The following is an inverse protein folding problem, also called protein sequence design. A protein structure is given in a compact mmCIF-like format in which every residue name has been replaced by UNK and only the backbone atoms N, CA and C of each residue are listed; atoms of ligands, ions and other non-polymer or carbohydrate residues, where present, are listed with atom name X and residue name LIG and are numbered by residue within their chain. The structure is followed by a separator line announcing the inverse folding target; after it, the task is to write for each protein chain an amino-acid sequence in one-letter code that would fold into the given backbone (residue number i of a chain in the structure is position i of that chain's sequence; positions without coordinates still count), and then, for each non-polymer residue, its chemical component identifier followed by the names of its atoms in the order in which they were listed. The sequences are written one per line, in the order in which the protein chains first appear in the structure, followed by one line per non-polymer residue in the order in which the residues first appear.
data_IF_161409771065
#
_entry.id   IF_161409771065
#
_cell.length_a   1.000
_cell.length_b   1.000
_cell.length_c   1.000
_cell.angle_alpha   90.00
_cell.angle_beta   90.00
_cell.angle_gamma   90.00
#
_symmetry.space_group_name_H-M   'P 1'
#
loop_
_entity.id
_entity.type
_entity.pdbx_description
1 polymer ?
#
# COMPACT_ATOMS: atom_id res chain seq x y z
N UNK A 1 -31.44 3.07 9.94
CA UNK A 1 -31.50 3.98 10.79
C UNK A 1 -30.52 3.72 11.48
N UNK A 2 -30.33 5.30 12.25
CA UNK A 2 -28.45 4.75 13.09
C UNK A 2 -28.56 3.92 13.92
N UNK A 3 -27.86 2.89 14.15
CA UNK A 3 -27.78 2.19 15.67
C UNK A 3 -26.58 1.74 15.68
N UNK A 4 -26.38 1.91 16.83
CA UNK A 4 -24.94 1.54 17.58
C UNK A 4 -25.07 1.02 19.15
N UNK A 5 -24.14 0.02 19.15
CA UNK A 5 -24.10 -1.17 20.20
C UNK A 5 -22.31 -0.94 20.63
N UNK A 6 -22.59 -1.03 21.68
CA UNK A 6 -21.22 -0.63 22.93
C UNK A 6 -21.34 -1.80 23.76
N UNK A 7 -20.31 -3.18 23.57
CA UNK A 7 -20.07 -3.83 24.55
C UNK A 7 -18.86 -4.02 25.04
N UNK A 8 -18.78 -3.99 26.36
CA UNK A 8 -17.52 -3.52 27.08
C UNK A 8 -17.54 -5.23 28.19
N UNK A 9 -16.30 -4.66 29.05
CA UNK A 9 -15.86 -5.71 29.94
C UNK A 9 -15.03 -4.80 30.76
N UNK A 10 -15.16 -5.50 32.32
CA UNK A 10 -14.55 -4.64 33.20
C UNK A 10 -14.22 -3.62 33.72
N UNK A 11 -15.63 -2.94 32.92
CA UNK A 11 -15.38 -1.01 33.43
C UNK A 11 -15.60 -0.62 34.06
N UNK A 12 -14.91 1.08 34.43
CA UNK A 12 -14.72 1.72 35.57
C UNK A 12 -16.40 2.29 36.24
N UNK A 13 -17.21 2.12 37.36
CA UNK A 13 -18.42 2.62 37.54
C UNK A 13 -18.72 3.84 37.21
N UNK A 14 -17.69 5.34 36.90
CA UNK A 14 -17.74 6.40 36.62
C UNK A 14 -18.01 6.43 34.82
N UNK A 15 -17.66 5.51 34.04
CA UNK A 15 -17.66 4.93 33.06
C UNK A 15 -18.84 4.65 32.22
N UNK A 16 -19.21 3.72 32.93
CA UNK A 16 -20.38 2.91 33.10
C UNK A 16 -21.44 3.92 33.21
N UNK A 17 -21.90 4.59 34.19
CA UNK A 17 -22.67 6.13 34.85
C UNK A 17 -22.65 6.84 33.72
N UNK A 18 -21.65 7.21 33.30
CA UNK A 18 -22.06 8.20 31.73
C UNK A 18 -22.36 7.52 30.68
N UNK A 19 -21.81 6.32 30.57
CA UNK A 19 -22.95 5.95 29.18
C UNK A 19 -24.16 5.78 29.36
N UNK A 20 -24.73 5.27 30.50
CA UNK A 20 -26.49 5.60 30.86
C UNK A 20 -26.63 6.40 30.51
N UNK A 21 -26.47 7.78 30.52
CA UNK A 21 -27.13 8.85 30.04
C UNK A 21 -27.25 9.11 28.43
N UNK A 22 -26.68 8.53 28.00
CA UNK A 22 -26.59 8.55 26.46
C UNK A 22 -27.12 7.00 26.03
N UNK A 23 -27.04 5.75 26.79
CA UNK A 23 -27.54 4.37 25.91
C UNK A 23 -28.05 3.88 26.97
N UNK A 24 -29.02 2.82 26.41
CA UNK A 24 -29.63 1.79 27.92
C UNK A 24 -28.62 1.01 27.17
N UNK A 25 -28.70 0.57 28.99
CA UNK A 25 -27.94 -0.79 29.02
C UNK A 25 -28.69 -1.71 28.88
N UNK A 26 -28.78 -3.26 28.18
CA UNK A 26 -29.66 -4.07 27.90
C UNK A 26 -29.47 -5.15 28.38
N UNK A 27 -27.73 -5.83 29.06
CA UNK A 27 -27.40 -6.64 29.53
C UNK A 27 -25.89 -6.41 29.98
N UNK A 28 -25.54 -6.87 30.65
CA UNK A 28 -24.33 -6.42 31.90
C UNK A 28 -23.37 -6.09 30.32
N UNK A 29 -22.80 -4.47 30.69
CA UNK A 29 -21.52 -4.28 29.77
C UNK A 29 -22.41 -4.21 28.20
N UNK A 30 -23.61 -4.51 27.95
CA UNK A 30 -23.79 -4.07 26.36
C UNK A 30 -25.01 -3.01 26.68
N UNK A 31 -24.40 -1.92 25.62
CA UNK A 31 -25.49 -0.75 25.81
C UNK A 31 -26.15 -0.46 24.48
N UNK A 32 -26.87 -0.32 24.12
CA UNK A 32 -27.38 0.13 22.62
C UNK A 32 -28.26 1.68 22.62
N UNK A 33 -27.65 2.36 21.35
CA UNK A 33 -28.11 3.75 21.28
C UNK A 33 -28.38 4.02 20.24
N UNK A 34 -29.23 5.01 19.19
CA UNK A 34 -29.10 5.56 18.13
C UNK A 34 -28.51 7.30 17.79
N UNK A 35 -27.46 7.49 17.44
CA UNK A 35 -27.01 8.59 17.27
C UNK A 35 -26.08 8.64 16.00
N UNK A 36 -26.36 9.66 15.33
CA UNK A 36 -25.31 10.07 14.40
C UNK A 36 -23.63 9.71 14.46
N UNK A 37 -23.15 10.02 13.01
CA UNK A 37 -21.79 9.50 13.06
C UNK A 37 -20.86 10.80 13.97
N UNK A 38 -21.14 11.63 14.37
CA UNK A 38 -20.42 13.02 15.17
C UNK A 38 -20.75 12.03 16.68
N UNK A 39 -21.95 12.33 17.21
CA UNK A 39 -21.70 11.58 18.08
C UNK A 39 -21.34 10.50 18.56
N UNK A 40 -21.52 9.40 17.90
CA UNK A 40 -20.68 8.33 17.91
C UNK A 40 -19.37 8.64 18.31
N UNK A 41 -18.58 9.08 17.11
CA UNK A 41 -16.92 9.43 17.39
C UNK A 41 -17.02 9.99 18.90
N UNK A 42 -17.43 10.63 19.45
CA UNK A 42 -17.25 11.51 20.65
C UNK A 42 -17.54 10.44 22.01
N UNK A 43 -18.32 9.83 21.66
CA UNK A 43 -19.08 8.64 22.80
C UNK A 43 -17.59 7.89 22.73
N UNK A 44 -17.26 7.40 21.50
CA UNK A 44 -16.12 5.89 21.42
C UNK A 44 -14.88 6.47 22.29
N UNK A 45 -14.52 8.17 21.66
CA UNK A 45 -13.36 8.37 22.20
C UNK A 45 -13.43 8.50 24.22
N UNK A 46 -14.43 8.61 24.64
CA UNK A 46 -14.84 8.51 25.84
C UNK A 46 -14.94 7.41 26.64
N UNK A 47 -15.30 6.50 25.77
CA UNK A 47 -14.48 5.24 26.62
C UNK A 47 -13.59 4.86 26.76
N UNK A 48 -12.43 4.82 25.23
CA UNK A 48 -11.16 4.89 24.49
C UNK A 48 -10.45 5.61 25.76
N UNK A 49 -10.62 6.84 26.40
CA UNK A 49 -10.00 8.23 26.96
C UNK A 49 -10.15 7.62 28.60
N UNK A 50 -11.15 6.60 29.20
CA UNK A 50 -11.70 6.57 30.69
C UNK A 50 -11.87 4.79 30.79
N UNK A 51 -11.42 3.97 29.64
CA UNK A 51 -11.15 1.97 30.19
C UNK A 51 -9.54 2.08 30.15
N UNK A 52 -9.38 2.09 31.26
CA UNK A 52 -7.75 1.20 31.58
C UNK A 52 -7.45 -0.03 31.39
N UNK A 53 -8.13 -0.70 32.01
CA UNK A 53 -7.62 -2.75 32.31
C UNK A 53 -9.04 -3.55 31.46
N UNK A 54 -9.84 -2.36 30.98
CA UNK A 54 -11.19 -3.54 30.26
C UNK A 54 -11.25 -3.61 28.97
N UNK A 55 -11.98 -4.43 28.23
CA UNK A 55 -11.95 -4.53 27.40
C UNK A 55 -13.36 -3.56 26.79
N UNK A 56 -13.34 -2.88 25.09
CA UNK A 56 -14.42 -2.37 24.98
C UNK A 56 -14.46 -2.52 23.56
N UNK A 57 -15.72 -3.00 22.79
CA UNK A 57 -16.21 -2.79 20.90
C UNK A 57 -17.50 -2.15 20.78
N UNK A 58 -17.27 -1.56 19.93
CA UNK A 58 -18.57 -0.24 19.28
C UNK A 58 -18.48 -1.30 17.85
N UNK A 59 -19.91 -1.42 17.96
CA UNK A 59 -20.94 -1.72 16.32
C UNK A 59 -21.37 -0.53 15.77
N UNK A 60 -21.18 -0.50 14.81
CA UNK A 60 -22.62 0.63 14.28
C UNK A 60 -22.58 0.43 12.78
N UNK A 61 -24.10 0.96 11.77
CA UNK A 61 -24.37 0.88 11.02
C UNK A 61 -23.52 1.14 10.40
N UNK A 62 -23.27 0.75 9.09
CA UNK A 62 -21.97 1.40 7.87
C UNK A 62 -22.33 1.02 6.93
N UNK A 63 -22.11 1.92 5.52
CA UNK A 63 -22.46 1.40 4.41
C UNK A 63 -21.57 0.56 3.66
N UNK A 64 -21.98 -0.85 3.87
CA UNK A 64 -20.58 -1.80 3.25
C UNK A 64 -21.83 -3.17 3.37
N UNK A 65 -21.28 -3.91 2.45
CA UNK A 65 -22.29 -5.08 2.20
C UNK A 65 -22.57 -5.74 4.00
N UNK A 66 -22.12 -6.16 4.75
CA UNK A 66 -22.58 -6.36 5.67
C UNK A 66 -23.65 -5.41 6.62
N UNK A 67 -23.62 -4.00 6.17
CA UNK A 67 -24.33 -2.98 7.05
C UNK A 67 -23.93 -2.27 7.98
N UNK A 68 -22.67 -2.97 8.17
CA UNK A 68 -21.99 -2.66 9.91
C UNK A 68 -20.85 -2.56 9.98
N UNK A 69 -20.07 -1.93 10.76
CA UNK A 69 -18.53 -1.74 11.08
C UNK A 69 -18.63 -1.48 12.44
N UNK A 70 -17.11 -1.88 12.58
CA UNK A 70 -17.12 -2.16 14.30
C UNK A 70 -16.04 -1.56 14.78
N UNK A 71 -14.72 -0.84 15.72
CA UNK A 71 -13.75 -0.76 16.60
C UNK A 71 -13.47 -1.66 17.76
N UNK A 72 -12.57 -2.51 18.12
CA UNK A 72 -12.01 -2.64 19.71
C UNK A 72 -11.19 -2.27 19.87
N UNK A 73 -10.72 -1.88 21.49
CA UNK A 73 -9.97 -1.28 22.27
C UNK A 73 -9.53 -2.57 23.20
N UNK A 74 -8.39 -2.67 23.52
CA UNK A 74 -8.10 -3.79 24.71
C UNK A 74 -8.21 -5.27 24.46
N UNK A 75 -8.51 -5.35 23.19
CA UNK A 75 -9.35 -7.01 22.82
C UNK A 75 -8.47 -7.80 22.14
N UNK A 76 -8.35 -9.13 22.51
CA UNK A 76 -7.42 -9.65 21.47
C UNK A 76 -8.05 -9.78 20.35
N UNK A 77 -9.30 -9.04 19.96
CA UNK A 77 -9.47 -9.25 18.41
C UNK A 77 -9.06 -7.87 18.11
N UNK A 78 -9.18 -7.57 16.48
CA UNK A 78 -9.46 -6.68 15.83
C UNK A 78 -9.99 -6.36 14.79
N UNK A 79 -10.77 -5.22 14.11
CA UNK A 79 -10.87 -5.24 13.01
C UNK A 79 -9.96 -4.73 12.07
N UNK A 80 -10.36 -5.70 10.57
CA UNK A 80 -9.50 -5.26 9.79
C UNK A 80 -9.93 -4.89 8.80
N UNK A 81 -10.23 -3.67 7.33
CA UNK A 81 -10.86 -4.11 6.04
C UNK A 81 -10.32 -4.29 5.31
N UNK A 82 -11.13 -5.28 4.73
CA UNK A 82 -11.02 -6.28 3.48
C UNK A 82 -11.84 -5.63 2.68
N UNK A 83 -11.46 -4.92 1.32
CA UNK A 83 -12.09 -4.55 0.45
C UNK A 83 -13.63 -4.34 0.73
N UNK A 84 -13.83 -3.38 2.05
CA UNK A 84 -14.88 -2.16 2.39
C UNK A 84 -15.64 -3.31 3.36
N UNK A 85 -15.04 -4.59 4.12
CA UNK A 85 -15.97 -5.65 4.81
C UNK A 85 -15.24 -5.20 6.10
N UNK A 86 -15.59 -5.40 7.14
CA UNK A 86 -14.88 -5.51 8.25
C UNK A 86 -14.36 -7.05 8.99
N UNK A 87 -13.63 -7.40 9.08
CA UNK A 87 -13.29 -8.66 8.96
C UNK A 87 -12.34 -8.68 10.68
N UNK A 88 -12.68 -9.91 11.35
CA UNK A 88 -12.30 -9.81 13.18
C UNK A 88 -10.91 -10.85 12.45
N UNK A 89 -10.07 -10.53 13.01
CA UNK A 89 -8.38 -11.04 13.25
C UNK A 89 -8.22 -11.35 14.79
N UNK A 90 -7.98 -12.53 14.91
CA UNK A 90 -7.56 -12.96 16.27
C UNK A 90 -6.20 -13.63 16.33
N UNK A 91 -5.61 -12.65 16.79
CA UNK A 91 -3.88 -13.24 16.92
C UNK A 91 -3.47 -14.18 17.28
N UNK A 92 -4.06 -15.03 18.44
CA UNK A 92 -3.51 -15.99 18.76
C UNK A 92 -3.71 -17.42 18.15
N UNK A 93 -4.95 -17.51 16.95
CA UNK A 93 -5.31 -18.30 16.13
C UNK A 93 -4.41 -18.53 15.04
N UNK A 94 -3.40 -17.27 14.68
CA UNK A 94 -2.20 -17.53 13.91
C UNK A 94 -1.39 -18.02 14.12
N UNK A 95 -0.94 -18.14 15.29
CA UNK A 95 -0.13 -19.04 15.99
C UNK A 95 0.03 -21.00 16.14
N UNK A 96 -1.38 -21.06 16.82
CA UNK A 96 -2.22 -22.17 16.35
C UNK A 96 -2.42 -23.07 15.22
N UNK A 97 -3.22 -22.19 14.09
CA UNK A 97 -2.89 -22.72 12.87
C UNK A 97 -1.78 -23.12 12.34
N UNK A 98 -0.43 -22.08 12.72
CA UNK A 98 0.98 -22.25 12.11
C UNK A 98 1.34 -23.78 12.81
N UNK A 99 0.58 -24.43 13.58
CA UNK A 99 1.53 -25.52 14.67
C UNK A 99 1.26 -26.80 13.92
N UNK A 100 -0.30 -26.85 13.79
CA UNK A 100 -1.22 -27.86 12.93
C UNK A 100 -0.61 -28.12 11.38
N UNK A 101 -0.13 -26.86 11.05
CA UNK A 101 0.28 -27.06 9.74
C UNK A 101 1.92 -27.95 9.34
N UNK A 102 2.43 -28.22 10.65
CA UNK A 102 3.44 -28.88 10.36
C UNK A 102 3.51 -30.20 9.90
N UNK A 103 2.37 -30.98 10.49
CA UNK A 103 2.05 -32.48 10.58
C UNK A 103 2.39 -33.03 9.12
N UNK A 104 1.84 -32.18 8.08
CA UNK A 104 1.11 -32.97 6.64
C UNK A 104 2.09 -32.48 5.24
N UNK A 105 3.02 -32.09 5.48
CA UNK A 105 4.00 -32.15 4.57
C UNK A 105 5.11 -32.64 3.86
N UNK A 106 4.87 -33.56 2.58
CA UNK A 106 5.78 -34.38 2.30
C UNK A 106 7.20 -33.85 1.82
N UNK A 107 7.98 -34.62 2.05
CA UNK A 107 9.47 -33.73 1.86
C UNK A 107 9.58 -33.28 0.73
N UNK A 108 9.09 -33.12 -0.42
CA UNK A 108 9.15 -32.27 -1.64
C UNK A 108 8.75 -31.00 -1.39
N UNK A 109 7.24 -31.12 -0.26
CA UNK A 109 6.46 -29.90 -0.26
C UNK A 109 7.39 -28.91 1.16
N UNK A 110 8.27 -30.02 1.65
CA UNK A 110 9.12 -29.53 3.02
C UNK A 110 10.64 -28.57 1.90
N UNK A 111 10.96 -29.45 1.28
CA UNK A 111 12.31 -28.49 0.50
C UNK A 111 11.52 -27.36 0.04
N UNK A 112 10.58 -27.53 -0.59
CA UNK A 112 9.87 -26.15 -1.48
C UNK A 112 9.74 -24.51 -0.08
N UNK A 113 8.78 -24.87 0.70
CA UNK A 113 8.74 -24.27 1.48
C UNK A 113 10.10 -23.63 2.22
N UNK A 114 10.90 -24.93 2.62
CA UNK A 114 12.42 -24.35 3.10
C UNK A 114 12.97 -23.60 2.06
N UNK A 115 12.98 -23.62 0.84
CA UNK A 115 13.55 -22.60 0.20
C UNK A 115 12.28 -21.00 -0.01
N UNK A 116 11.30 -21.33 0.43
CA UNK A 116 10.67 -19.95 0.32
C UNK A 116 10.60 -19.16 1.82
N UNK A 117 10.58 -20.22 3.01
CA UNK A 117 11.03 -19.62 4.55
C UNK A 117 12.78 -20.16 5.03
N UNK A 118 14.04 -20.39 3.77
CA UNK A 118 15.32 -19.82 3.68
C UNK A 118 15.02 -17.83 3.92
N UNK A 119 14.96 -17.73 4.93
CA UNK A 119 15.09 -15.97 5.43
C UNK A 119 16.47 -15.92 4.56
N UNK A 120 17.17 -15.16 3.79
CA UNK A 120 18.57 -15.14 3.91
C UNK A 120 19.49 -15.02 5.34
N UNK A 121 19.70 -15.78 5.30
CA UNK A 121 21.06 -15.39 6.58
C UNK A 121 21.22 -14.40 6.13
N UNK A 122 20.54 -13.81 7.80
CA UNK A 122 21.02 -12.16 8.22
C UNK A 122 22.78 -12.06 7.59
N UNK A 123 23.17 -11.84 7.03
CA UNK A 123 24.65 -11.19 6.70
C UNK A 123 24.26 -9.77 6.72
N UNK A 124 25.27 -9.57 7.84
CA UNK A 124 25.05 -8.05 8.56
C UNK A 124 25.64 -7.51 6.96
N UNK A 125 24.61 -7.33 5.94
CA UNK A 125 24.96 -6.49 4.70
C UNK A 125 24.73 -5.20 5.62
N UNK A 126 25.86 -4.62 5.58
CA UNK A 126 25.75 -3.00 5.49
C UNK A 126 24.56 -2.81 4.53
N UNK A 127 23.16 -2.56 5.03
CA UNK A 127 22.52 -1.87 4.58
C UNK A 127 22.64 -0.68 4.00
N UNK A 128 23.23 -0.67 2.75
CA UNK A 128 23.49 0.63 1.69
C UNK A 128 22.52 1.56 1.87
N UNK A 129 22.50 2.77 2.44
CA UNK A 129 20.36 3.92 2.52
C UNK A 129 20.35 3.81 0.99
N UNK A 130 19.35 3.15 0.59
CA UNK A 130 18.69 3.36 -1.11
C UNK A 130 17.55 2.96 -0.80
N UNK A 131 17.68 3.37 -2.36
CA UNK A 131 15.56 3.17 -2.65
C UNK A 131 15.90 3.34 -4.60
N UNK A 132 14.89 2.50 -4.76
CA UNK A 132 14.10 2.91 -5.98
C UNK A 132 13.47 3.94 -6.74
N UNK A 133 13.74 4.87 -7.63
CA UNK A 133 12.56 5.73 -7.80
C UNK A 133 12.15 4.18 -9.49
N UNK A 134 10.50 4.31 -9.27
CA UNK A 134 10.28 3.36 -10.62
C UNK A 134 8.67 4.07 -11.00
N UNK A 135 8.50 4.00 -12.55
CA UNK A 135 7.89 4.38 -13.06
C UNK A 135 7.98 3.65 -14.54
N UNK A 136 6.37 3.65 -15.36
CA UNK A 136 5.93 2.42 -16.46
C UNK A 136 5.22 3.67 -17.02
N UNK A 137 5.49 3.17 -18.69
CA UNK A 137 4.00 3.67 -19.53
C UNK A 137 3.45 2.28 -20.04
N UNK A 138 2.18 2.47 -20.34
CA UNK A 138 1.36 1.53 -20.58
C UNK A 138 0.31 1.95 -21.69
N UNK A 139 -0.18 0.78 -22.48
CA UNK A 139 -1.29 1.30 -23.37
C UNK A 139 -2.22 1.54 -22.76
N UNK A 140 -2.72 1.55 -21.60
CA UNK A 140 -3.99 1.86 -21.27
C UNK A 140 -3.73 1.64 -19.52
N UNK A 141 -5.18 1.80 -19.07
CA UNK A 141 -5.10 2.50 -17.24
C UNK A 141 -5.46 0.73 -16.68
N UNK A 142 -5.71 -0.39 -17.12
CA UNK A 142 -6.42 -2.02 -16.29
C UNK A 142 -5.06 -3.02 -16.94
N UNK A 143 -4.34 -3.38 -16.09
CA UNK A 143 -3.59 -4.20 -15.89
C UNK A 143 -4.01 -5.81 -16.71
N UNK A 144 -5.25 -5.69 -16.61
CA UNK A 144 -5.78 -6.92 -17.18
C UNK A 144 -5.80 -6.99 -18.68
N UNK A 145 -6.04 -5.74 -19.69
CA UNK A 145 -6.14 -5.60 -20.70
C UNK A 145 -5.16 -4.86 -21.87
N UNK A 146 -4.36 -4.39 -20.88
CA UNK A 146 -3.48 -3.16 -21.69
C UNK A 146 -2.24 -3.78 -20.96
N UNK A 147 -1.53 -3.02 -21.46
CA UNK A 147 0.15 -3.77 -21.56
C UNK A 147 1.17 -2.71 -21.09
N UNK A 148 1.97 -3.57 -20.99
CA UNK A 148 3.41 -2.34 -19.87
C UNK A 148 3.79 -1.81 -21.37
N UNK A 149 4.87 -0.58 -21.83
CA UNK A 149 5.22 -0.40 -22.82
C UNK A 149 6.92 -0.29 -22.61
N UNK A 150 7.13 0.62 -21.63
CA UNK A 150 8.12 1.35 -21.17
C UNK A 150 8.68 1.15 -19.68
N UNK A 151 9.52 0.62 -19.47
CA UNK A 151 9.89 0.59 -17.89
C UNK A 151 11.07 1.52 -17.56
N UNK A 152 11.46 2.28 -16.83
CA UNK A 152 12.21 2.94 -16.02
C UNK A 152 12.39 2.49 -14.38
N UNK A 153 13.53 2.71 -13.63
CA UNK A 153 13.87 2.63 -12.41
C UNK A 153 14.98 3.47 -11.97
N UNK A 154 15.37 4.54 -11.11
CA UNK A 154 17.21 4.89 -10.76
C UNK A 154 16.50 4.16 -9.32
N UNK A 155 17.84 3.48 -9.35
CA UNK A 155 18.85 3.19 -8.01
C UNK A 155 19.46 4.45 -7.36
N UNK A 156 19.00 4.60 -6.31
CA UNK A 156 19.85 5.56 -5.60
C UNK A 156 20.25 5.39 -3.93
N UNK A 157 21.62 5.37 -4.57
CA UNK A 157 22.38 4.89 -2.84
C UNK A 157 23.55 5.91 -2.95
N UNK A 158 23.89 6.01 -1.40
CA UNK A 158 24.59 6.96 -0.95
C UNK A 158 25.90 8.01 -1.56
N UNK A 159 26.17 7.08 -2.40
CA UNK A 159 27.59 7.51 -3.17
C UNK A 159 27.23 7.57 -4.84
N UNK A 160 26.11 7.04 -5.12
CA UNK A 160 25.68 6.86 -6.72
C UNK A 160 24.85 6.66 -7.29
N UNK A 161 23.98 6.62 -8.46
CA UNK A 161 23.20 6.19 -9.09
C UNK A 161 23.35 5.53 -10.04
N UNK A 162 22.14 4.38 -10.64
CA UNK A 162 22.43 3.48 -11.38
C UNK A 162 20.86 3.54 -11.98
N UNK A 163 20.19 3.08 -13.45
CA UNK A 163 19.63 3.19 -14.09
C UNK A 163 19.16 1.72 -14.93
N UNK A 164 17.77 1.62 -14.63
CA UNK A 164 17.73 0.65 -15.59
C UNK A 164 16.15 1.00 -16.60
N UNK A 165 16.14 0.82 -17.98
CA UNK A 165 15.33 1.41 -18.94
C UNK A 165 15.41 0.30 -19.95
N UNK A 166 14.06 -0.23 -19.73
CA UNK A 166 13.98 -0.79 -21.35
C UNK A 166 12.25 -0.17 -22.23
N UNK A 167 12.24 -0.82 -22.90
CA UNK A 167 11.05 -0.55 -23.87
C UNK A 167 10.38 -2.06 -23.92
N UNK A 168 8.85 -2.44 -23.85
CA UNK A 168 9.08 -3.82 -23.97
C UNK A 168 8.03 -4.56 -25.39
N UNK A 169 8.75 -5.74 -25.40
CA UNK A 169 7.97 -5.79 -27.24
C UNK A 169 6.41 -6.16 -27.16
N UNK A 170 5.64 -5.22 -27.67
CA UNK A 170 3.84 -5.18 -27.28
C UNK A 170 3.18 -5.06 -28.73
N UNK A 171 2.02 -5.11 -28.40
CA UNK A 171 0.32 -5.29 -29.31
C UNK A 171 0.33 -3.76 -30.01
N UNK A 172 -0.25 -3.21 -30.44
CA UNK A 172 -0.49 -1.98 -31.54
C UNK A 172 -0.44 -0.81 -30.39
N UNK A 173 -0.22 -0.05 -30.21
CA UNK A 173 0.23 1.39 -29.16
C UNK A 173 -1.09 2.02 -29.67
N UNK A 174 -2.36 2.94 -29.19
CA UNK A 174 -2.92 3.59 -29.51
C UNK A 174 -2.40 4.41 -29.55
N UNK A 175 -3.01 5.42 -30.98
CA UNK A 175 -2.71 6.96 -31.69
C UNK A 175 -2.84 7.91 -29.82
N UNK A 176 -3.66 7.99 -28.99
CA UNK A 176 -3.95 8.68 -27.90
C UNK A 176 -2.53 8.58 -26.85
N UNK A 177 -2.04 7.13 -26.67
CA UNK A 177 -0.64 7.15 -25.72
C UNK A 177 0.61 7.43 -27.13
N UNK A 178 0.42 7.07 -27.80
CA UNK A 178 1.61 7.78 -28.81
C UNK A 178 1.99 8.81 -28.67
N UNK A 179 0.68 10.08 -29.13
CA UNK A 179 0.86 11.21 -28.73
C UNK A 179 1.58 11.42 -27.69
N UNK A 180 1.14 10.75 -26.33
CA UNK A 180 1.05 10.72 -24.67
C UNK A 180 2.66 10.84 -24.71
N UNK A 181 3.03 9.80 -24.67
CA UNK A 181 4.74 9.33 -24.73
C UNK A 181 5.48 9.24 -25.71
N UNK A 182 5.54 9.50 -26.98
CA UNK A 182 5.70 9.32 -28.28
C UNK A 182 6.60 8.22 -28.32
N UNK A 183 5.72 6.92 -27.52
CA UNK A 183 6.27 5.51 -28.37
C UNK A 183 5.33 4.64 -29.24
N UNK A 184 6.01 4.38 -30.22
CA UNK A 184 5.06 3.91 -31.36
C UNK A 184 5.21 2.43 -31.57
N UNK A 185 4.42 1.82 -32.07
CA UNK A 185 4.38 -0.23 -32.17
C UNK A 185 5.75 -0.45 -33.01
N UNK A 186 6.14 0.69 -34.27
CA UNK A 186 7.14 0.26 -34.97
C UNK A 186 8.45 0.28 -33.80
N UNK A 187 8.15 1.68 -33.08
CA UNK A 187 9.47 1.48 -31.81
C UNK A 187 9.58 0.29 -31.12
N UNK A 188 8.41 0.05 -30.81
CA UNK A 188 8.69 -1.47 -29.60
C UNK A 188 8.80 -2.32 -31.07
N UNK A 189 8.23 -2.59 -31.91
CA UNK A 189 8.71 -3.80 -32.69
C UNK A 189 10.30 -4.21 -33.17
N UNK A 190 10.91 -2.34 -33.05
CA UNK A 190 12.75 -2.59 -33.38
C UNK A 190 13.56 -2.26 -32.42
N UNK A 191 12.73 -2.16 -31.55
CA UNK A 191 13.56 -1.90 -29.49
C UNK A 191 13.41 -2.43 -28.55
N UNK A 192 11.78 -3.34 -28.86
CA UNK A 192 10.80 -3.83 -27.45
C UNK A 192 11.94 -5.05 -26.89
N UNK A 193 12.43 -5.00 -25.82
CA UNK A 193 12.61 -6.85 -25.33
C UNK A 193 11.47 -7.21 -25.05
N UNK A 194 11.69 -8.94 -24.25
CA UNK A 194 11.15 -9.03 -24.00
C UNK A 194 10.45 -8.84 -22.23
N UNK A 195 9.21 -9.30 -22.62
CA UNK A 195 8.39 -8.70 -21.25
C UNK A 195 9.16 -9.18 -20.08
N UNK A 196 8.97 -10.78 -19.89
CA UNK A 196 9.48 -11.94 -18.77
C UNK A 196 10.72 -11.18 -18.81
N UNK A 197 11.78 -11.48 -19.86
CA UNK A 197 13.25 -11.09 -19.54
C UNK A 197 13.53 -9.64 -19.13
N UNK A 198 12.66 -8.65 -19.26
CA UNK A 198 12.72 -7.56 -18.58
C UNK A 198 12.00 -7.26 -17.13
N UNK A 199 11.39 -7.86 -16.83
CA UNK A 199 10.30 -7.87 -15.90
C UNK A 199 11.63 -8.32 -14.41
N UNK A 200 12.01 -9.62 -15.00
CA UNK A 200 13.37 -10.37 -14.35
C UNK A 200 14.68 -9.46 -13.65
N UNK A 201 14.77 -8.91 -14.74
CA UNK A 201 16.23 -7.83 -14.62
C UNK A 201 15.36 -6.78 -13.46
N UNK A 202 14.20 -6.01 -13.76
CA UNK A 202 13.64 -5.30 -12.77
C UNK A 202 14.06 -5.99 -11.69
N UNK A 203 13.33 -6.73 -11.56
CA UNK A 203 13.34 -7.29 -9.79
C UNK A 203 14.20 -7.34 -9.20
N UNK A 204 15.33 -8.30 -10.04
CA UNK A 204 17.03 -8.37 -9.35
C UNK A 204 17.50 -6.80 -9.02
N UNK A 205 16.84 -5.82 -10.37
CA UNK A 205 17.44 -4.37 -10.02
C UNK A 205 16.60 -4.05 -8.97
N UNK A 206 15.70 -4.41 -8.48
CA UNK A 206 14.85 -3.80 -7.21
C UNK A 206 15.47 -4.38 -5.83
N UNK A 207 15.71 -5.57 -5.75
CA UNK A 207 16.64 -6.36 -4.67
C UNK A 207 15.38 -6.45 -3.59
N UNK A 208 15.99 -5.93 -2.10
CA UNK A 208 14.91 -5.77 -1.04
C UNK A 208 15.17 -4.45 -1.26
N UNK A 209 15.80 -3.44 -1.89
CA UNK A 209 15.57 -2.05 -1.59
C UNK A 209 14.09 -1.29 -1.59
N UNK A 210 13.24 -0.17 -0.55
CA UNK A 210 12.17 0.95 -0.92
C UNK A 210 12.09 1.06 -2.24
N UNK A 211 10.49 1.03 -2.66
CA UNK A 211 10.08 1.60 -3.92
C UNK A 211 9.16 2.58 -3.68
N UNK A 212 10.25 4.02 -4.64
CA UNK A 212 9.74 5.27 -4.69
C UNK A 212 8.79 5.53 -5.57
N UNK A 213 7.31 5.78 -5.88
CA UNK A 213 7.18 6.71 -7.40
C UNK A 213 5.89 7.28 -7.07
N UNK A 214 5.38 8.00 -7.90
CA UNK A 214 4.02 8.70 -7.81
C UNK A 214 2.65 8.65 -8.39
N UNK A 215 2.23 7.84 -7.50
CA UNK A 215 1.25 7.16 -7.50
C UNK A 215 1.68 5.36 -8.02
N UNK A 216 2.77 5.40 -7.30
CA UNK A 216 3.33 4.20 -7.53
C UNK A 216 2.62 2.65 -7.07
N UNK A 217 1.62 2.64 -6.37
CA UNK A 217 0.46 1.69 -6.41
C UNK A 217 0.05 1.13 -7.93
N UNK A 218 -0.38 1.87 -9.19
CA UNK A 218 -0.55 1.93 -10.32
C UNK A 218 0.92 0.93 -11.26
N UNK A 219 1.95 1.41 -11.02
CA UNK A 219 2.90 0.75 -11.51
C UNK A 219 3.03 -1.12 -10.97
N UNK A 220 3.06 -1.04 -9.59
CA UNK A 220 3.28 -2.20 -9.08
C UNK A 220 2.10 -3.26 -9.44
N UNK A 221 0.95 -2.43 -9.49
CA UNK A 221 -0.10 -3.53 -9.98
C UNK A 221 0.27 -4.47 -11.25
N UNK A 222 0.12 -3.13 -12.49
CA UNK A 222 1.17 -3.88 -13.35
C UNK A 222 2.10 -4.98 -13.58
N UNK A 223 3.35 -4.62 -12.75
CA UNK A 223 4.21 -5.89 -12.78
C UNK A 223 3.90 -6.62 -12.20
N UNK A 224 3.23 -6.70 -10.95
CA UNK A 224 3.15 -7.89 -10.45
C UNK A 224 1.94 -8.91 -10.84
N UNK A 225 0.79 -8.42 -12.22
CA UNK A 225 -0.10 -8.79 -12.82
C UNK A 225 0.74 -10.05 -13.71
N UNK A 226 2.07 -8.82 -14.90
CA UNK A 226 2.20 -9.86 -15.80
C UNK A 226 3.37 -11.04 -15.18
N UNK A 227 4.60 -10.17 -13.61
CA UNK A 227 4.73 -11.42 -12.97
C UNK A 227 4.45 -12.35 -12.91
N UNK A 228 3.14 -12.49 -12.18
CA UNK A 228 2.38 -13.64 -11.70
C UNK A 228 2.01 -14.33 -12.96
N UNK A 229 1.36 -13.80 -14.32
CA UNK A 229 1.51 -14.91 -15.51
C UNK A 229 2.91 -15.56 -15.83
N UNK A 230 3.71 -15.17 -15.54
CA UNK A 230 5.01 -15.67 -15.71
C UNK A 230 5.35 -16.92 -14.96
N UNK A 231 4.85 -16.95 -13.52
CA UNK A 231 5.20 -16.86 -12.46
C UNK A 231 6.06 -16.94 -11.55
N UNK A 232 6.37 -15.63 -11.67
CA UNK A 232 7.78 -15.00 -11.19
C UNK A 232 7.31 -14.47 -9.61
N UNK A 233 7.85 -14.31 -8.79
CA UNK A 233 7.79 -13.48 -7.22
C UNK A 233 7.21 -12.53 -7.29
N UNK A 234 6.21 -11.99 -6.60
CA UNK A 234 5.86 -10.97 -6.93
C UNK A 234 6.68 -9.68 -6.16
N UNK A 235 7.09 -8.08 -6.69
CA UNK A 235 7.94 -7.46 -6.19
C UNK A 235 7.24 -6.78 -5.06
N UNK A 236 6.99 -7.46 -3.91
CA UNK A 236 6.22 -7.14 -2.39
C UNK A 236 7.32 -5.64 -1.19
N UNK A 237 8.29 -4.92 -2.01
CA UNK A 237 9.04 -4.65 -1.22
C UNK A 237 8.52 -3.07 -0.65
N UNK A 238 8.49 -2.56 0.30
CA UNK A 238 8.34 -1.88 0.65
C UNK A 238 7.70 -0.09 -0.05
N UNK A 239 6.34 0.36 -0.27
CA UNK A 239 6.26 1.48 -0.73
C UNK A 239 6.51 2.98 -0.21
N UNK A 240 6.82 3.99 -1.19
CA UNK A 240 6.60 5.46 -0.87
C UNK A 240 6.02 5.86 -1.87
N UNK A 241 4.58 6.50 -1.65
CA UNK A 241 3.96 7.09 -2.72
C UNK A 241 4.31 8.20 -2.56
N UNK A 242 5.17 9.74 -3.38
CA UNK A 242 5.50 10.67 -3.15
C UNK A 242 4.39 11.68 -3.44
N UNK A 243 2.92 11.05 -4.06
CA UNK A 243 1.62 11.81 -4.38
C UNK A 243 1.28 11.87 -2.87
N UNK A 244 1.30 11.23 -1.87
CA UNK A 244 0.95 11.31 -0.47
C UNK A 244 1.83 12.19 0.67
N UNK A 245 2.74 12.59 0.21
CA UNK A 245 3.62 13.51 0.97
C UNK A 245 3.85 14.71 0.50
N UNK A 246 3.73 15.01 -0.89
CA UNK A 246 3.10 16.10 -1.40
C UNK A 246 2.00 16.43 -0.91
N UNK A 247 0.93 15.55 -0.90
CA UNK A 247 -0.41 16.17 -0.17
C UNK A 247 -0.21 16.93 1.61
N UNK A 248 0.93 15.89 1.71
CA UNK A 248 1.13 16.35 3.07
C UNK A 248 1.76 17.64 3.52
N UNK A 249 2.31 17.87 2.61
CA UNK A 249 3.20 19.60 2.61
C UNK A 249 3.14 20.30 1.78
N UNK A 250 1.71 20.12 0.96
CA UNK A 250 1.04 21.37 -0.07
C UNK A 250 -0.21 20.56 0.13
N UNK A 251 -1.06 21.03 0.96
CA UNK A 251 -2.53 20.38 1.31
C UNK A 251 -3.35 21.38 0.12
N UNK A 252 -2.93 22.08 -0.39
CA UNK A 252 -3.98 23.54 -1.23
C UNK A 252 -3.92 23.46 -2.88
N UNK A 253 -2.57 22.16 -3.11
CA UNK A 253 -2.70 22.10 -4.39
C UNK A 253 -3.71 22.40 -5.62
N UNK A 254 -3.48 23.24 -6.79
CA UNK A 254 -4.77 22.65 -7.87
C UNK A 254 -5.34 21.83 -7.93
N UNK A 255 -4.60 20.60 -8.03
CA UNK A 255 -4.44 19.34 -8.11
C UNK A 255 -3.34 18.95 -7.67
N UNK A 256 -3.37 17.22 -7.80
CA UNK A 256 -1.94 16.44 -7.50
C UNK A 256 -1.41 15.72 -8.45
N UNK A 257 -1.49 16.38 -9.73
CA UNK A 257 -0.77 15.78 -11.21
C UNK A 257 0.74 15.67 -10.68
N UNK A 258 1.93 15.03 -11.19
CA UNK A 258 2.88 15.36 -11.04
C UNK A 258 3.57 16.58 -11.42
N UNK A 259 3.13 16.73 -12.49
CA UNK A 259 3.17 18.38 -13.25
C UNK A 259 2.93 19.40 -12.15
N UNK A 260 1.79 19.48 -11.90
CA UNK A 260 1.09 20.43 -10.69
C UNK A 260 2.16 20.66 -9.60
N UNK A 261 2.51 19.50 -9.39
CA UNK A 261 3.21 19.02 -8.18
C UNK A 261 5.00 19.94 -7.95
N UNK A 262 5.45 19.42 -9.43
CA UNK A 262 6.84 19.79 -9.73
C UNK A 262 6.93 21.44 -10.03
N UNK A 263 5.77 21.87 -10.31
CA UNK A 263 5.62 23.25 -10.91
C UNK A 263 5.77 24.16 -9.21
N UNK A 264 5.46 23.97 -8.00
CA UNK A 264 4.97 24.32 -6.81
C UNK A 264 6.01 23.90 -6.15
N UNK A 265 6.84 23.11 -6.47
CA UNK A 265 7.97 23.10 -5.71
C UNK A 265 9.20 23.59 -6.52
N UNK A 266 9.03 24.47 -7.46
CA UNK A 266 10.31 25.63 -8.17
C UNK A 266 11.04 24.61 -9.29
N UNK A 267 10.14 23.30 -9.82
CA UNK A 267 10.81 22.59 -10.88
C UNK A 267 9.88 22.72 -12.04
N UNK A 268 10.46 23.35 -12.90
CA UNK A 268 10.49 24.07 -14.11
C UNK A 268 9.95 22.98 -15.86
N UNK A 269 10.67 21.99 -15.81
CA UNK A 269 10.65 20.57 -16.58
C UNK A 269 9.18 20.06 -17.06
N UNK A 270 9.03 19.79 -17.79
CA UNK A 270 7.65 19.59 -17.82
C UNK A 270 7.64 17.81 -17.97
N UNK A 271 6.81 17.11 -17.55
CA UNK A 271 6.37 15.53 -17.62
C UNK A 271 6.10 15.35 -19.34
N UNK A 272 6.93 14.01 -19.71
CA UNK A 272 6.85 14.05 -20.97
C UNK A 272 6.30 12.81 -21.58
N UNK A 273 5.85 11.88 -20.36
CA UNK A 273 5.24 10.99 -20.14
C UNK A 273 6.51 9.83 -21.14
N UNK A 274 7.70 10.21 -20.67
CA UNK A 274 8.53 8.81 -21.11
C UNK A 274 9.45 8.65 -19.42
N UNK A 275 9.24 7.16 -19.36
CA UNK A 275 9.35 7.00 -17.98
C UNK A 275 10.82 7.21 -17.24
N UNK A 276 11.59 7.29 -17.97
CA UNK A 276 13.26 7.72 -17.22
C UNK A 276 13.05 9.08 -16.89
N UNK A 277 12.85 10.27 -17.90
CA UNK A 277 12.11 11.33 -17.52
C UNK A 277 11.59 11.55 -16.21
N UNK A 278 10.71 11.04 -16.59
CA UNK A 278 9.56 11.22 -14.97
C UNK A 278 10.10 10.77 -14.00
N UNK A 279 10.89 9.57 -14.03
CA UNK A 279 11.95 8.82 -12.83
C UNK A 279 12.97 10.07 -12.60
N UNK A 280 13.26 11.01 -13.34
CA UNK A 280 14.45 11.51 -13.01
C UNK A 280 13.89 13.04 -12.68
N UNK A 281 12.70 13.71 -12.94
CA UNK A 281 11.51 14.71 -12.62
C UNK A 281 11.22 14.38 -10.74
N UNK A 282 11.14 13.03 -10.83
CA UNK A 282 10.38 12.55 -9.40
C UNK A 282 11.91 12.51 -8.28
N UNK A 283 13.23 12.44 -8.76
CA UNK A 283 14.37 12.44 -7.97
C UNK A 283 14.67 13.57 -7.62
N UNK A 284 14.43 14.78 -8.70
CA UNK A 284 14.21 16.16 -8.29
C UNK A 284 13.59 16.46 -7.61
N UNK A 285 12.21 16.50 -7.44
CA UNK A 285 11.28 16.45 -6.84
C UNK A 285 11.89 16.11 -5.05
N UNK A 286 11.90 14.24 -5.10
CA UNK A 286 12.60 14.46 -3.71
C UNK A 286 14.00 14.73 -3.21
N UNK A 287 14.59 15.90 -3.64
CA UNK A 287 15.22 16.68 -3.32
C UNK A 287 14.42 17.99 -2.69
N UNK A 288 13.68 18.09 -2.84
CA UNK A 288 12.58 19.35 -2.55
C UNK A 288 11.90 18.88 -1.55
N UNK A 289 11.60 17.88 -1.43
CA UNK A 289 10.52 17.10 -0.11
C UNK A 289 11.35 17.13 1.18
N UNK A 290 10.74 17.83 2.38
CA UNK A 290 11.22 17.88 3.58
C UNK A 290 11.35 16.45 4.53
N UNK A 291 9.92 16.00 4.28
CA UNK A 291 9.55 14.80 5.17
C UNK A 291 9.75 13.57 4.08
N UNK A 292 10.29 13.68 3.07
CA UNK A 292 11.03 12.48 2.56
C UNK A 292 11.72 11.42 3.57
N UNK A 293 12.79 12.03 3.76
CA UNK A 293 14.08 11.01 4.60
C UNK A 293 13.05 10.57 6.03
N UNK A 294 12.26 11.26 6.55
CA UNK A 294 11.74 10.58 7.40
C UNK A 294 10.75 9.87 7.22
N UNK A 295 9.87 9.56 6.14
CA UNK A 295 9.40 8.30 5.44
C UNK A 295 10.17 7.48 5.51
N UNK A 296 11.37 7.31 4.81
CA UNK A 296 12.05 6.56 4.12
C UNK A 296 12.52 5.57 5.57
N UNK A 297 12.92 5.93 6.26
CA UNK A 297 13.59 5.59 7.72
C UNK A 297 12.59 4.74 8.81
N UNK A 298 11.03 5.09 8.57
CA UNK A 298 10.31 4.66 9.40
C UNK A 298 10.34 3.51 9.32
N UNK A 299 10.40 2.08 10.53
CA UNK A 299 10.59 1.20 10.65
C UNK A 299 9.32 0.62 10.06
#
# INVERSE_FOLDING_TARGET
MPFTVIALSKVPPSLRGDLSKWMQEISTGVFIGNFNSRIRVYLWKRVVDNLENGEATIAYAYRNELGYSFECHNTEQRMIDLDGLPIVLFPKYQEALLEEQKSHFSNAAKFHQARKFQKPKAKHLDHQKGYIILDIETTGLNELNSEIIEIAALKVETDKTSTLTYLIEGKVVPDEIKKLTGISTEMLQAEGRDEKEVLTQLANFIDDKVIVGYNVNFDLRFINHYLNNYQLNPVTNKLIDLKVIVKKERPLLLNYKLETALAEFGISDKVSHRALEDVKLMYALIGKLNKFEQVLNRK
#
